data_IF_887453441597
#
_entry.id   IF_887453441597
#
_cell.length_a   1.000
_cell.length_b   1.000
_cell.length_c   1.000
_cell.angle_alpha   90.00
_cell.angle_beta   90.00
_cell.angle_gamma   90.00
#
_symmetry.space_group_name_H-M   'P 1'
#
loop_
_entity.id
_entity.type
_entity.pdbx_description
1 polymer ?
#
# COMPACT_ATOMS: atom_id res chain seq x y z
N UNK A 1 -15.44 -16.56 8.17
CA UNK A 1 -13.82 -16.22 9.11
C UNK A 1 -14.36 -15.01 9.55
N UNK A 2 -13.94 -14.51 10.38
CA UNK A 2 -13.97 -13.31 11.28
C UNK A 2 -12.86 -12.49 10.53
N UNK A 3 -12.87 -11.35 10.26
CA UNK A 3 -11.56 -10.45 9.98
C UNK A 3 -11.82 -8.94 10.03
N UNK A 4 -10.56 -9.10 10.69
CA UNK A 4 -10.32 -7.21 11.37
C UNK A 4 -9.56 -6.19 10.25
N UNK A 5 -9.94 -5.20 10.02
CA UNK A 5 -9.36 -4.17 9.05
C UNK A 5 -9.54 -3.20 10.16
N UNK A 6 -7.95 -2.39 10.09
CA UNK A 6 -7.36 -1.58 11.03
C UNK A 6 -7.85 -0.49 10.33
N UNK A 7 -8.84 0.40 10.94
CA UNK A 7 -9.16 1.73 10.59
C UNK A 7 -10.17 1.40 8.88
N UNK A 8 -10.46 2.86 8.67
CA UNK A 8 -11.67 2.79 7.63
C UNK A 8 -10.81 3.79 6.42
N UNK A 9 -9.87 3.15 6.27
CA UNK A 9 -8.89 3.95 4.96
C UNK A 9 -9.02 3.69 3.87
N UNK A 10 -8.56 3.93 2.78
CA UNK A 10 -8.88 3.63 1.12
C UNK A 10 -8.50 1.97 1.37
N UNK A 11 -7.17 1.45 1.50
CA UNK A 11 -7.03 -0.08 1.23
C UNK A 11 -7.97 -1.06 2.56
N UNK A 12 -8.48 -0.56 3.71
CA UNK A 12 -9.05 -0.77 4.31
C UNK A 12 -10.33 -1.42 4.21
N UNK A 13 -10.95 -0.15 3.70
CA UNK A 13 -12.64 0.09 2.71
C UNK A 13 -12.54 -1.03 1.64
N UNK A 14 -11.55 -0.40 0.78
CA UNK A 14 -11.86 -1.63 -0.46
C UNK A 14 -11.70 -2.98 -0.31
N UNK A 15 -10.76 -3.41 0.33
CA UNK A 15 -10.29 -4.90 0.81
C UNK A 15 -11.25 -5.38 1.67
N UNK A 16 -11.56 -4.63 2.75
CA UNK A 16 -12.88 -5.13 3.60
C UNK A 16 -14.20 -5.53 2.53
N UNK A 17 -14.59 -4.56 2.04
CA UNK A 17 -15.77 -4.59 1.13
C UNK A 17 -15.63 -5.74 -0.02
N UNK A 18 -14.60 -5.89 -0.16
CA UNK A 18 -14.62 -7.23 -0.88
C UNK A 18 -14.26 -8.49 -0.61
N UNK A 19 -13.97 -8.62 0.56
CA UNK A 19 -13.82 -9.82 1.70
C UNK A 19 -15.13 -10.03 2.37
N UNK A 20 -15.95 -9.12 2.54
CA UNK A 20 -17.21 -9.21 3.06
C UNK A 20 -18.22 -10.02 2.09
N UNK A 21 -17.98 -9.25 0.41
CA UNK A 21 -18.60 -9.81 -0.89
C UNK A 21 -18.34 -11.16 -0.59
N UNK A 22 -17.06 -11.65 -0.35
CA UNK A 22 -17.15 -13.08 0.00
C UNK A 22 -17.14 -14.01 0.90
N UNK A 23 -18.22 -13.11 1.64
CA UNK A 23 -19.12 -14.15 2.79
C UNK A 23 -18.40 -14.05 4.08
N UNK A 24 -17.06 -13.50 4.15
CA UNK A 24 -16.57 -12.59 5.50
C UNK A 24 -17.13 -12.29 6.66
N UNK A 25 -16.79 -12.37 7.61
CA UNK A 25 -17.50 -11.47 8.58
C UNK A 25 -16.57 -9.85 8.40
N UNK A 26 -16.81 -9.08 8.49
CA UNK A 26 -15.41 -8.09 8.28
C UNK A 26 -15.46 -6.64 9.25
N UNK A 27 -14.89 -6.37 10.40
CA UNK A 27 -14.89 -5.56 11.36
C UNK A 27 -13.91 -4.45 10.60
N UNK A 28 -14.25 -2.97 11.34
CA UNK A 28 -13.52 -1.96 10.88
C UNK A 28 -12.59 -1.22 11.85
N UNK A 29 -12.03 -1.68 13.05
CA UNK A 29 -11.53 -1.05 13.99
C UNK A 29 -11.10 0.50 13.97
N UNK A 30 -11.57 1.45 14.67
CA UNK A 30 -11.61 2.96 14.55
C UNK A 30 -11.42 3.33 15.69
N UNK A 31 -10.84 4.59 15.76
CA UNK A 31 -10.58 5.17 16.95
C UNK A 31 -12.25 5.80 17.62
N UNK A 32 -12.23 5.92 18.92
CA UNK A 32 -13.24 6.28 19.94
C UNK A 32 -13.77 7.68 18.90
N UNK A 33 -15.48 7.90 19.12
CA UNK A 33 -16.17 8.60 18.10
C UNK A 33 -16.00 8.03 16.91
N UNK A 34 -15.17 7.45 16.56
CA UNK A 34 -15.19 7.88 14.63
C UNK A 34 -16.64 6.98 14.23
N UNK A 35 -16.58 5.89 14.69
CA UNK A 35 -18.04 4.94 14.78
C UNK A 35 -19.54 6.04 14.51
N UNK A 36 -19.60 6.44 15.25
CA UNK A 36 -20.69 7.96 14.72
C UNK A 36 -20.64 9.05 13.83
N UNK A 37 -19.40 9.08 13.80
CA UNK A 37 -19.19 10.32 12.47
C UNK A 37 -19.58 9.91 11.11
N UNK A 38 -18.19 8.35 11.18
CA UNK A 38 -17.97 7.41 9.82
C UNK A 38 -19.39 6.85 9.01
N UNK A 39 -20.77 6.44 10.39
CA UNK A 39 -21.67 6.05 9.92
C UNK A 39 -21.68 4.51 9.68
N UNK A 40 -22.96 3.69 9.04
CA UNK A 40 -22.61 1.98 8.94
C UNK A 40 -22.66 1.76 7.44
N UNK A 41 -22.62 2.34 6.72
CA UNK A 41 -22.16 2.36 5.12
C UNK A 41 -20.93 3.20 4.39
N UNK A 42 -20.47 2.93 3.53
CA UNK A 42 -19.79 3.62 2.79
C UNK A 42 -19.65 3.34 1.38
N UNK A 43 -20.04 4.69 0.78
CA UNK A 43 -20.12 4.63 -1.14
C UNK A 43 -18.80 4.66 -1.56
N UNK A 44 -18.54 3.71 -2.81
CA UNK A 44 -17.11 3.96 -3.49
C UNK A 44 -17.63 3.83 -5.16
N UNK A 45 -16.65 4.76 -5.70
CA UNK A 45 -16.83 4.67 -7.52
C UNK A 45 -15.30 4.60 -7.89
N UNK A 46 -14.94 3.41 -7.95
CA UNK A 46 -13.82 2.54 -8.23
C UNK A 46 -13.69 1.94 -9.73
N UNK A 47 -12.56 1.85 -10.08
CA UNK A 47 -12.19 0.99 -11.36
C UNK A 47 -11.58 -0.16 -11.14
N UNK A 48 -12.56 -0.88 -11.10
CA UNK A 48 -12.35 -2.82 -10.74
C UNK A 48 -11.94 -3.64 -11.53
N UNK A 49 -10.29 -3.79 -11.87
CA UNK A 49 -9.46 -4.80 -12.69
C UNK A 49 -9.83 -6.18 -12.66
N UNK A 50 -10.49 -6.89 -11.63
CA UNK A 50 -10.86 -7.92 -11.39
C UNK A 50 -12.12 -8.03 -12.19
N UNK A 51 -12.47 -7.37 -13.10
CA UNK A 51 -13.55 -7.89 -14.22
C UNK A 51 -13.20 -7.75 -15.36
N UNK A 52 -11.59 -7.52 -15.88
CA UNK A 52 -11.11 -7.36 -17.09
C UNK A 52 -9.57 -6.61 -17.13
N UNK A 53 -9.63 -6.35 -17.94
CA UNK A 53 -7.86 -5.98 -18.07
C UNK A 53 -8.26 -4.33 -18.43
N UNK A 54 -8.88 -3.51 -18.66
CA UNK A 54 -9.19 -2.83 -18.89
C UNK A 54 -10.09 -1.45 -17.28
N UNK A 55 -10.26 -2.70 -16.86
CA UNK A 55 -11.32 -2.27 -15.08
C UNK A 55 -12.45 -1.74 -15.74
N UNK A 56 -13.26 -2.26 -15.14
CA UNK A 56 -15.08 -1.76 -15.09
C UNK A 56 -15.07 -0.57 -13.56
N UNK A 57 -15.86 0.66 -14.11
CA UNK A 57 -16.56 1.45 -13.30
C UNK A 57 -17.30 0.85 -12.47
N UNK A 58 -17.17 0.64 -11.41
CA UNK A 58 -18.13 0.05 -10.57
C UNK A 58 -18.15 1.41 -8.97
N UNK A 59 -19.58 1.38 -9.33
CA UNK A 59 -20.64 2.05 -7.87
C UNK A 59 -21.31 1.44 -6.79
N UNK A 60 -20.83 1.61 -5.75
CA UNK A 60 -21.55 0.95 -4.37
C UNK A 60 -21.58 1.76 -3.17
N UNK A 61 -22.95 1.26 -2.54
CA UNK A 61 -23.49 1.43 -1.06
C UNK A 61 -22.86 -0.01 -0.45
N UNK A 62 -22.25 0.00 0.20
CA UNK A 62 -22.02 -1.34 1.37
C UNK A 62 -21.79 -0.99 2.48
N UNK A 63 -22.70 -1.78 3.46
CA UNK A 63 -22.59 -1.62 4.72
C UNK A 63 -21.61 -1.84 5.24
N UNK A 64 -21.18 -0.86 6.65
CA UNK A 64 -19.47 -1.00 7.41
C UNK A 64 -20.05 -1.80 8.20
N UNK A 65 -19.25 -2.19 9.08
CA UNK A 65 -19.75 -2.51 10.52
C UNK A 65 -17.90 -2.10 11.22
N UNK A 66 -18.48 -1.14 12.12
CA UNK A 66 -17.19 -0.40 12.37
C UNK A 66 -17.20 -0.46 14.28
N UNK A 67 -15.99 -0.89 14.58
CA UNK A 67 -16.31 -0.88 16.35
C UNK A 67 -15.13 -0.33 16.56
N UNK A 68 -15.14 -0.10 18.12
CA UNK A 68 -14.28 1.33 18.45
C UNK A 68 -13.37 0.37 19.60
N UNK A 69 -13.85 -0.31 20.03
CA UNK A 69 -12.60 -1.50 21.04
C UNK A 69 -12.95 -2.56 20.33
N UNK A 70 -11.59 -3.57 20.89
CA UNK A 70 -12.08 -5.45 20.15
C UNK A 70 -11.45 -5.51 21.71
N UNK A 71 -11.58 -6.82 22.32
CA UNK A 71 -11.13 -7.99 23.29
C UNK A 71 -10.98 -9.27 22.79
N UNK A 72 -10.23 -9.79 23.84
CA UNK A 72 -9.12 -10.93 23.44
C UNK A 72 -10.52 -12.51 23.27
N UNK A 73 -11.62 -12.14 23.50
CA UNK A 73 -12.46 -12.79 23.16
C UNK A 73 -13.09 -13.06 22.02
N UNK A 74 -12.78 -11.92 21.09
CA UNK A 74 -13.05 -11.40 20.22
C UNK A 74 -13.16 -12.67 18.97
N UNK A 75 -11.87 -13.10 19.11
CA UNK A 75 -11.98 -14.11 18.32
C UNK A 75 -11.76 -13.77 16.79
N UNK A 76 -10.53 -13.21 16.15
CA UNK A 76 -10.45 -12.86 14.86
C UNK A 76 -9.57 -14.12 14.45
N UNK A 77 -9.89 -14.25 12.97
CA UNK A 77 -9.13 -15.07 12.33
C UNK A 77 -8.04 -14.78 11.81
N UNK A 78 -8.02 -13.44 11.18
CA UNK A 78 -7.18 -12.59 10.37
C UNK A 78 -7.37 -10.85 10.67
N UNK A 79 -6.09 -9.94 10.91
CA UNK A 79 -5.71 -8.84 11.27
C UNK A 79 -5.76 -8.41 9.82
N UNK A 80 -5.85 -7.15 9.29
CA UNK A 80 -5.37 -6.59 8.16
C UNK A 80 -5.04 -5.17 8.85
N UNK A 81 -3.53 -5.01 8.80
CA UNK A 81 -2.77 -3.53 8.88
C UNK A 81 -2.54 -2.93 7.38
N UNK A 82 -3.36 -1.93 7.12
CA UNK A 82 -3.05 -0.73 6.41
C UNK A 82 -3.05 0.18 6.79
N UNK A 83 -2.20 0.52 7.51
CA UNK A 83 -1.77 1.54 8.05
C UNK A 83 -0.14 2.71 7.54
N UNK A 84 -0.01 3.71 7.26
CA UNK A 84 0.94 4.20 6.39
C UNK A 84 1.84 3.73 7.81
N UNK A 85 3.29 3.47 6.92
CA UNK A 85 4.24 2.61 7.39
C UNK A 85 4.91 3.39 8.44
N UNK A 86 4.92 4.62 9.04
CA UNK A 86 5.37 5.58 9.94
C UNK A 86 4.65 5.59 11.09
N UNK A 87 2.90 4.25 11.07
CA UNK A 87 2.54 4.76 12.34
C UNK A 87 2.39 2.97 12.73
N UNK A 88 3.06 1.88 11.87
CA UNK A 88 2.91 0.22 12.14
C UNK A 88 3.03 -0.06 13.15
N UNK A 89 4.09 0.66 14.05
CA UNK A 89 4.68 0.18 15.33
C UNK A 89 3.54 0.50 16.33
N UNK A 90 2.94 1.65 16.42
CA UNK A 90 2.00 2.39 17.40
C UNK A 90 0.60 0.75 17.30
N UNK A 91 0.35 0.67 16.10
CA UNK A 91 -0.56 0.38 15.44
C UNK A 91 -0.57 -1.13 15.96
N UNK A 92 0.97 -1.96 15.98
CA UNK A 92 0.94 -3.38 16.38
C UNK A 92 1.06 -3.13 18.02
N UNK A 93 1.49 -2.23 18.23
CA UNK A 93 1.49 -2.23 20.17
C UNK A 93 0.03 -1.94 20.27
N UNK A 94 -0.85 -1.14 19.76
CA UNK A 94 -2.12 -1.21 20.42
C UNK A 94 -2.79 -2.43 20.61
N UNK A 95 -2.88 -3.04 19.16
CA UNK A 95 -3.24 -4.46 19.08
C UNK A 95 -3.03 -6.01 19.41
N UNK A 96 -1.28 -5.85 19.66
CA UNK A 96 -0.90 -7.13 19.52
C UNK A 96 -1.26 -7.66 21.76
N UNK A 97 -1.61 -6.56 22.32
CA UNK A 97 -2.54 -7.90 23.65
C UNK A 97 -4.01 -8.12 23.35
N UNK A 98 -4.66 -7.98 22.49
CA UNK A 98 -6.44 -7.91 22.22
C UNK A 98 -6.19 -9.11 20.46
N UNK A 99 -5.62 -9.60 20.18
CA UNK A 99 -5.64 -10.22 19.26
C UNK A 99 -5.76 -11.75 19.43
N UNK A 100 -5.10 -12.00 20.29
CA UNK A 100 -5.08 -13.35 20.85
C UNK A 100 -3.99 -14.46 19.62
N UNK A 101 -4.26 -15.27 19.26
CA UNK A 101 -4.07 -16.33 17.71
C UNK A 101 -3.92 -16.25 16.65
N UNK A 102 -4.51 -14.43 16.13
CA UNK A 102 -5.05 -14.03 14.93
C UNK A 102 -3.89 -13.99 14.22
N UNK A 103 -3.97 -14.50 12.51
CA UNK A 103 -2.95 -13.78 11.53
C UNK A 103 -2.68 -12.72 11.14
N UNK A 104 -1.85 -12.07 11.32
CA UNK A 104 -1.85 -10.86 10.81
C UNK A 104 -1.01 -10.47 9.72
N UNK A 105 -1.70 -10.02 8.46
CA UNK A 105 -1.57 -9.33 7.32
C UNK A 105 -1.17 -7.85 7.38
N UNK A 106 0.65 -7.24 7.46
CA UNK A 106 0.93 -6.00 6.49
C UNK A 106 0.14 -5.91 5.68
N UNK A 107 -0.54 -4.90 4.47
CA UNK A 107 -0.71 -4.85 3.79
C UNK A 107 -0.47 -3.33 3.56
N UNK A 108 0.79 -3.17 3.18
CA UNK A 108 1.06 -1.82 2.87
C UNK A 108 2.68 -1.53 3.03
N UNK A 109 3.32 -0.06 3.28
CA UNK A 109 4.64 0.27 2.58
C UNK A 109 5.20 -0.32 4.01
N UNK A 110 6.56 -0.89 3.86
CA UNK A 110 7.31 -0.90 5.09
C UNK A 110 9.00 -0.51 4.53
N UNK A 111 9.28 0.08 5.84
CA UNK A 111 10.72 0.64 4.88
C UNK A 111 12.25 0.31 6.26
N UNK A 112 11.72 -0.08 7.62
CA UNK A 112 12.02 -0.86 8.73
C UNK A 112 12.49 -2.30 8.33
N UNK A 113 13.23 -3.00 9.30
CA UNK A 113 13.16 -4.35 8.88
C UNK A 113 11.75 -4.58 9.36
N UNK A 114 10.92 -5.73 8.37
CA UNK A 114 9.66 -6.11 8.63
C UNK A 114 9.25 -6.33 9.87
N UNK A 115 10.31 -7.58 10.26
CA UNK A 115 10.15 -8.31 11.66
C UNK A 115 10.33 -6.89 12.83
N UNK A 116 10.87 -6.40 12.69
CA UNK A 116 11.18 -5.09 13.60
C UNK A 116 10.26 -4.30 13.66
N UNK A 117 9.62 -3.61 12.50
CA UNK A 117 8.58 -3.04 12.51
C UNK A 117 7.26 -3.23 13.07
N UNK A 118 7.16 -4.97 13.52
CA UNK A 118 5.57 -5.65 13.81
C UNK A 118 6.18 -6.26 15.19
N UNK A 119 7.56 -5.78 15.79
CA UNK A 119 7.63 -6.25 17.33
C UNK A 119 6.44 -5.87 18.34
N UNK A 120 5.93 -6.57 18.93
CA UNK A 120 6.37 -8.03 19.26
C UNK A 120 5.72 -9.36 19.14
N UNK A 121 5.26 -9.38 17.42
CA UNK A 121 4.05 -10.24 16.71
C UNK A 121 5.48 -11.13 16.78
N UNK A 122 4.96 -12.63 16.90
CA UNK A 122 5.48 -14.10 16.05
C UNK A 122 5.89 -13.73 15.00
N UNK A 123 7.30 -13.86 14.15
CA UNK A 123 7.36 -13.71 12.74
C UNK A 123 6.41 -15.17 12.21
N UNK A 124 5.57 -16.12 12.71
CA UNK A 124 4.87 -17.14 12.13
C UNK A 124 3.52 -16.52 12.12
N UNK A 125 3.86 -15.60 13.04
CA UNK A 125 2.00 -14.76 12.86
C UNK A 125 1.71 -13.95 11.32
N UNK A 126 2.28 -13.44 11.03
CA UNK A 126 2.65 -11.96 10.37
C UNK A 126 3.41 -12.34 8.92
N UNK A 127 2.04 -12.25 7.67
CA UNK A 127 2.36 -12.34 6.46
C UNK A 127 2.49 -10.90 6.37
N UNK A 128 3.72 -10.63 5.52
CA UNK A 128 4.19 -8.83 4.66
C UNK A 128 3.30 -8.91 2.90
N UNK A 129 2.44 -8.35 2.55
CA UNK A 129 2.16 -8.18 1.55
C UNK A 129 1.70 -6.29 0.97
N UNK A 130 1.61 -6.50 -0.48
CA UNK A 130 1.55 -5.05 -0.79
C UNK A 130 0.40 -5.39 -1.60
N UNK A 131 -0.80 -4.17 -1.76
CA UNK A 131 -2.27 -3.59 -1.81
C UNK A 131 -1.70 -3.76 -3.49
N UNK A 132 -2.76 -4.20 -4.68
CA UNK A 132 -2.79 -4.00 -5.80
C UNK A 132 -3.88 -2.71 -5.85
N UNK A 133 -4.34 -1.59 -5.01
CA UNK A 133 -5.29 -0.68 -5.10
C UNK A 133 -4.92 0.83 -4.75
N UNK A 134 -5.62 1.93 -5.02
CA UNK A 134 -5.36 3.15 -3.94
C UNK A 134 -6.50 3.74 -4.73
N UNK A 135 -6.76 5.46 -3.59
CA UNK A 135 -7.87 5.89 -3.86
C UNK A 135 -7.69 7.12 -3.01
N UNK A 136 -8.71 7.98 -2.73
CA UNK A 136 -8.88 8.91 -2.26
C UNK A 136 -10.22 9.04 -1.68
N UNK A 137 -10.81 9.64 -1.05
CA UNK A 137 -12.32 9.97 0.03
C UNK A 137 -12.42 11.86 -0.44
N UNK A 138 -13.50 11.73 -1.31
CA UNK A 138 -13.69 12.94 -1.54
C UNK A 138 -14.32 13.63 -0.21
N UNK A 139 -14.84 14.99 -0.93
CA UNK A 139 -15.30 15.83 0.18
C UNK A 139 -17.01 15.09 0.90
N UNK A 140 -17.47 14.85 -0.06
CA UNK A 140 -18.69 13.83 0.35
C UNK A 140 -18.77 12.22 1.18
N UNK A 141 -17.16 12.17 1.27
CA UNK A 141 -17.06 10.82 1.96
C UNK A 141 -16.77 9.56 0.83
N UNK A 142 -17.20 9.86 -0.58
CA UNK A 142 -17.29 8.99 -1.35
C UNK A 142 -15.74 8.39 -1.82
N UNK A 143 -15.43 6.84 -1.83
CA UNK A 143 -13.97 6.52 -2.06
C UNK A 143 -13.76 6.20 -3.70
N UNK A 144 -13.22 6.92 -4.31
CA UNK A 144 -12.90 6.95 -5.65
C UNK A 144 -11.45 6.37 -6.01
N UNK A 145 -11.24 5.58 -6.91
CA UNK A 145 -10.09 4.57 -6.78
C UNK A 145 -9.62 3.60 -8.09
N UNK A 146 -8.61 2.91 -7.77
CA UNK A 146 -8.56 1.56 -8.98
C UNK A 146 -8.30 0.74 -7.83
N UNK A 147 -8.97 -0.63 -8.41
CA UNK A 147 -8.84 -2.21 -7.42
C UNK A 147 -8.09 -3.21 -8.46
N UNK A 148 -6.62 -3.44 -8.52
CA UNK A 148 -6.07 -4.05 -9.82
C UNK A 148 -6.24 -5.97 -9.46
N UNK A 149 -6.46 -6.33 -10.04
CA UNK A 149 -6.52 -7.94 -9.73
C UNK A 149 -5.74 -8.55 -8.98
N UNK A 150 -4.30 -7.88 -9.22
CA UNK A 150 -3.78 -8.75 -8.12
C UNK A 150 -3.44 -7.82 -7.08
N UNK A 151 -2.77 -9.33 -5.58
CA UNK A 151 -1.87 -8.55 -4.62
C UNK A 151 -0.66 -9.19 -4.46
N UNK A 152 0.45 -8.60 -4.19
CA UNK A 152 1.48 -9.02 -3.76
C UNK A 152 1.44 -10.05 -2.56
N UNK A 153 1.78 -11.12 -2.32
CA UNK A 153 2.44 -11.58 -0.89
C UNK A 153 3.30 -12.34 -0.99
N UNK A 154 4.11 -12.21 0.74
CA UNK A 154 5.38 -13.16 0.51
C UNK A 154 5.65 -14.22 1.23
N UNK A 155 6.25 -14.89 0.86
CA UNK A 155 6.24 -16.67 0.81
C UNK A 155 6.95 -17.06 2.05
N UNK A 156 7.84 -16.38 2.90
CA UNK A 156 8.67 -16.39 3.65
C UNK A 156 8.38 -16.12 4.78
N UNK A 157 9.04 -16.56 6.33
CA UNK A 157 8.62 -16.21 7.32
C UNK A 157 7.10 -16.70 8.23
N UNK A 158 6.42 -16.34 7.52
CA UNK A 158 4.93 -16.78 8.13
C UNK A 158 4.47 -18.64 8.23
N UNK A 159 3.77 -18.96 8.88
CA UNK A 159 3.46 -20.27 9.15
C UNK A 159 2.64 -20.59 7.92
N UNK A 160 3.02 -22.71 7.00
CA UNK A 160 2.47 -22.26 5.45
C UNK A 160 0.82 -22.54 5.58
N UNK A 161 0.05 -22.92 7.06
CA UNK A 161 -1.00 -22.78 7.12
C UNK A 161 -1.89 -21.00 7.05
N UNK A 162 -1.22 -20.32 7.84
CA UNK A 162 -1.64 -18.95 7.82
C UNK A 162 -1.40 -18.42 6.80
N UNK A 163 -0.19 -18.37 5.74
CA UNK A 163 -0.17 -18.09 4.22
C UNK A 163 -1.53 -18.67 3.43
N UNK A 164 -1.70 -19.80 3.56
CA UNK A 164 -2.97 -20.32 2.70
C UNK A 164 -4.17 -19.81 3.12
N UNK A 165 -4.46 -19.72 4.50
CA UNK A 165 -5.62 -18.96 4.93
C UNK A 165 -5.69 -17.31 4.36
N UNK A 166 -4.96 -16.60 4.22
CA UNK A 166 -4.75 -15.60 3.79
C UNK A 166 -4.97 -15.73 2.54
N UNK A 167 -3.54 -16.50 1.96
CA UNK A 167 -4.28 -16.66 0.14
C UNK A 167 -5.68 -17.03 -0.18
N UNK A 168 -6.33 -17.97 0.09
CA UNK A 168 -7.45 -18.10 -0.01
C UNK A 168 -8.64 -17.16 0.34
N UNK A 169 -8.33 -16.02 1.27
CA UNK A 169 -9.28 -14.89 1.40
C UNK A 169 -9.11 -14.24 0.31
N UNK A 170 -7.83 -14.05 -0.13
CA UNK A 170 -7.90 -12.94 -1.94
C UNK A 170 -8.67 -13.60 -2.66
N UNK A 171 -7.97 -14.89 -2.96
CA UNK A 171 -8.49 -15.46 -4.04
C UNK A 171 -10.39 -15.82 -4.24
N UNK A 172 -10.45 -15.51 -2.79
CA UNK A 172 -12.76 -15.87 -2.55
C UNK A 172 -12.96 -14.89 -3.38
N UNK A 173 -12.61 -13.55 -3.05
CA UNK A 173 -12.47 -12.28 -3.29
C UNK A 173 -12.05 -11.92 -4.63
N UNK A 174 -11.88 -13.02 -5.55
CA UNK A 174 -11.27 -12.39 -6.62
C UNK A 174 -10.46 -11.97 -7.13
N UNK A 175 -8.96 -11.96 -6.47
CA UNK A 175 -7.57 -11.56 -6.83
C UNK A 175 -7.13 -12.58 -6.93
N UNK A 176 -5.98 -12.06 -7.68
CA UNK A 176 -4.85 -13.49 -8.06
C UNK A 176 -3.48 -12.48 -6.92
N UNK A 177 -3.38 -13.70 -6.23
CA UNK A 177 -2.43 -14.07 -6.07
C UNK A 177 -0.73 -13.97 -5.96
N UNK A 178 -0.03 -12.70 -6.49
CA UNK A 178 1.48 -12.95 -6.95
C UNK A 178 2.62 -13.10 -5.85
N UNK A 179 2.95 -14.43 -5.26
CA UNK A 179 4.26 -14.91 -4.95
C UNK A 179 5.23 -13.57 -5.08
N UNK A 180 6.02 -13.81 -3.87
CA UNK A 180 7.49 -12.67 -3.58
C UNK A 180 8.24 -13.54 -2.65
N UNK A 181 9.01 -14.32 -2.90
CA UNK A 181 10.22 -14.64 -2.27
C UNK A 181 11.02 -13.99 -1.29
N UNK A 182 10.82 -12.82 -2.12
CA UNK A 182 12.02 -11.60 -1.40
C UNK A 182 10.84 -10.57 -1.25
N UNK A 183 9.80 -10.80 -0.08
CA UNK A 183 9.16 -9.64 -0.04
C UNK A 183 9.69 -8.47 0.81
N UNK A 184 10.92 -8.78 1.42
CA UNK A 184 11.67 -7.63 1.85
C UNK A 184 12.16 -6.27 1.04
N UNK A 185 12.91 -7.11 0.17
CA UNK A 185 13.65 -6.21 -1.27
C UNK A 185 12.70 -6.01 -1.67
N UNK A 186 11.50 -6.19 -2.17
CA UNK A 186 10.24 -5.75 -2.98
C UNK A 186 9.58 -4.74 -2.25
N UNK A 187 9.74 -4.70 -1.02
CA UNK A 187 8.52 -3.70 -0.28
C UNK A 187 9.78 -2.01 -0.45
N UNK A 188 10.67 -2.73 -0.77
CA UNK A 188 11.98 -1.35 -0.08
C UNK A 188 12.27 -0.77 -1.44
N UNK A 189 12.45 -1.42 -2.21
CA UNK A 189 12.44 -1.25 -4.18
C UNK A 189 11.04 -0.50 -4.39
N UNK A 190 10.11 -0.81 -3.74
CA UNK A 190 8.39 -0.32 -3.79
C UNK A 190 8.94 1.24 -3.45
N UNK A 191 9.34 1.36 -2.29
CA UNK A 191 9.43 2.65 -1.06
C UNK A 191 9.99 3.48 -1.84
N UNK A 192 11.09 3.11 -2.21
CA UNK A 192 12.41 4.01 -3.57
C UNK A 192 11.37 4.78 -4.43
N UNK A 193 10.60 3.39 -5.33
CA UNK A 193 9.79 3.93 -6.36
C UNK A 193 8.97 5.41 -5.59
N UNK A 194 8.13 4.95 -4.72
CA UNK A 194 6.97 5.63 -4.24
C UNK A 194 8.12 6.92 -4.00
N UNK A 195 8.99 7.06 -3.22
CA UNK A 195 9.88 8.29 -3.15
C UNK A 195 9.98 8.81 -4.39
N UNK A 196 10.46 8.82 -4.99
CA UNK A 196 10.73 8.81 -6.47
C UNK A 196 9.30 9.70 -7.14
N UNK A 197 8.26 8.68 -6.82
CA UNK A 197 6.96 9.44 -7.25
C UNK A 197 6.02 10.44 -6.09
N UNK A 198 6.44 10.26 -4.78
CA UNK A 198 5.93 11.48 -4.25
C UNK A 198 6.85 13.16 -4.46
N UNK A 199 8.29 12.52 -4.69
CA UNK A 199 9.54 13.69 -4.88
C UNK A 199 8.93 14.77 -5.95
N UNK A 200 8.39 13.92 -7.22
CA UNK A 200 7.78 14.47 -8.02
C UNK A 200 6.45 15.25 -8.38
N UNK A 201 5.03 14.67 -7.52
CA UNK A 201 4.10 15.47 -7.21
C UNK A 201 4.20 16.29 -6.47
N UNK A 202 5.12 16.45 -5.07
CA UNK A 202 5.44 17.92 -4.45
C UNK A 202 6.03 18.80 -5.39
N UNK A 203 6.38 18.63 -6.62
CA UNK A 203 6.99 19.75 -7.47
C UNK A 203 5.96 19.97 -8.50
N UNK A 204 4.86 19.19 -9.03
CA UNK A 204 4.19 19.01 -9.82
C UNK A 204 2.66 19.60 -9.45
N UNK A 205 2.43 19.52 -8.37
CA UNK A 205 1.04 19.82 -7.47
C UNK A 205 0.25 18.33 -7.42
N UNK A 206 0.93 17.01 -7.51
CA UNK A 206 0.20 15.83 -7.10
C UNK A 206 0.44 15.29 -7.79
N UNK A 207 -0.10 13.58 -7.49
CA UNK A 207 0.21 12.53 -9.08
C UNK A 207 -0.73 12.37 -9.97
N UNK A 208 -1.69 13.13 -9.95
CA UNK A 208 -2.83 13.27 -10.67
C UNK A 208 -2.58 13.98 -11.63
N UNK A 209 -1.67 15.04 -12.14
CA UNK A 209 -1.00 15.91 -12.89
C UNK A 209 -0.23 15.21 -13.71
N UNK A 210 0.86 14.68 -13.24
CA UNK A 210 1.48 13.77 -13.92
C UNK A 210 0.78 12.70 -14.93
N UNK A 211 -0.37 12.43 -15.02
CA UNK A 211 -1.15 11.38 -16.11
C UNK A 211 -1.03 11.91 -17.11
N UNK A 212 0.03 10.80 -18.42
CA UNK A 212 0.50 11.31 -19.63
C UNK A 212 1.36 12.45 -19.69
N UNK A 213 2.20 12.24 -18.50
CA UNK A 213 3.27 13.21 -18.75
C UNK A 213 4.69 12.45 -18.53
N UNK A 214 5.10 12.11 -19.54
CA UNK A 214 6.46 11.46 -19.49
C UNK A 214 7.42 12.13 -19.23
N UNK A 215 7.71 13.63 -18.62
CA UNK A 215 8.93 14.48 -18.48
C UNK A 215 8.75 14.39 -16.57
N UNK A 216 7.16 14.29 -16.91
CA UNK A 216 7.56 14.27 -14.77
C UNK A 216 7.51 13.30 -14.72
N UNK A 217 7.11 12.03 -15.09
CA UNK A 217 7.52 10.07 -15.25
C UNK A 217 8.91 10.07 -14.97
N UNK A 218 9.55 10.65 -16.14
CA UNK A 218 11.05 10.30 -16.27
C UNK A 218 11.81 11.05 -14.89
N UNK A 219 11.29 12.16 -14.48
CA UNK A 219 12.00 12.68 -13.18
C UNK A 219 11.57 11.61 -12.26
N UNK A 220 10.65 11.79 -12.02
CA UNK A 220 10.32 10.57 -10.64
C UNK A 220 11.10 9.40 -10.72
N UNK A 221 11.11 8.80 -12.10
CA UNK A 221 11.91 7.59 -11.94
C UNK A 221 13.59 7.64 -12.10
N UNK A 222 14.01 8.56 -12.44
CA UNK A 222 15.52 9.06 -11.93
C UNK A 222 15.88 9.28 -10.47
N UNK A 223 14.79 9.98 -9.90
CA UNK A 223 15.48 10.18 -8.63
C UNK A 223 15.04 8.69 -8.02
N UNK A 224 14.06 8.32 -8.51
CA UNK A 224 14.28 6.30 -7.50
C UNK A 224 15.54 5.60 -8.06
N UNK A 225 15.91 6.55 -9.40
CA UNK A 225 17.35 5.59 -9.93
C UNK A 225 18.57 6.16 -8.83
N UNK A 226 18.35 7.19 -8.63
CA UNK A 226 19.58 7.70 -7.76
C UNK A 226 19.68 7.16 -6.15
N UNK A 227 18.59 6.47 -5.82
CA UNK A 227 18.12 5.90 -4.50
C UNK A 227 18.58 4.40 -4.73
N UNK A 228 19.08 3.73 -5.87
CA UNK A 228 19.66 2.28 -5.80
C UNK A 228 20.92 2.14 -4.79
N UNK A 229 21.82 3.14 -5.13
CA UNK A 229 23.22 2.62 -4.13
C UNK A 229 22.05 2.37 -2.30
N UNK A 230 21.14 3.02 -1.97
CA UNK A 230 20.59 2.79 -0.71
C UNK A 230 20.31 1.42 -0.76
N UNK A 231 19.47 0.65 -1.57
CA UNK A 231 19.16 -0.63 -1.47
C UNK A 231 20.02 -1.52 -1.37
N UNK A 232 21.11 -1.07 -2.46
CA UNK A 232 22.14 -1.95 -2.46
C UNK A 232 22.61 -2.34 -1.10
N UNK A 233 22.83 -0.86 -0.39
CA UNK A 233 23.95 -0.79 0.69
C UNK A 233 23.32 -1.32 2.00
N UNK A 234 21.57 -1.35 1.54
CA UNK A 234 20.34 -2.48 2.70
C UNK A 234 20.64 -3.85 2.41
N UNK A 235 21.58 -4.33 1.36
CA UNK A 235 21.57 -5.96 1.20
C UNK A 235 20.14 -6.40 0.14
N UNK A 236 19.57 -5.58 -0.84
CA UNK A 236 18.87 -6.04 -1.61
C UNK A 236 19.57 -6.08 -2.99
N UNK A 237 19.37 -7.60 -3.31
CA UNK A 237 19.26 -8.31 -4.64
C UNK A 237 18.46 -7.51 -5.74
N UNK A 238 18.74 -6.74 -6.19
CA UNK A 238 17.94 -5.71 -7.51
C UNK A 238 17.89 -6.60 -8.59
N UNK A 239 18.61 -7.71 -8.75
CA UNK A 239 18.73 -8.75 -9.96
C UNK A 239 17.30 -9.69 -9.94
N UNK A 240 16.73 -9.98 -8.70
CA UNK A 240 15.60 -10.76 -8.28
C UNK A 240 14.28 -9.79 -8.67
N UNK A 241 14.38 -9.27 -8.40
CA UNK A 241 13.20 -7.68 -8.98
C UNK A 241 13.21 -7.09 -10.31
N UNK A 242 13.58 -8.00 -11.46
CA UNK A 242 13.80 -7.49 -12.57
C UNK A 242 12.23 -6.73 -13.75
N UNK A 243 11.39 -7.20 -13.41
CA UNK A 243 10.73 -6.11 -13.44
C UNK A 243 10.37 -4.95 -12.63
N UNK A 244 9.95 -4.75 -11.64
CA UNK A 244 9.91 -4.04 -10.76
C UNK A 244 11.17 -3.03 -10.63
N UNK A 245 12.16 -2.98 -10.91
CA UNK A 245 13.33 -2.34 -11.38
C UNK A 245 13.51 -1.54 -12.51
N UNK A 246 12.67 -1.99 -13.39
CA UNK A 246 12.55 -1.39 -15.37
C UNK A 246 12.45 0.30 -15.00
N UNK A 247 11.33 1.13 -13.87
CA UNK A 247 11.88 2.56 -13.88
C UNK A 247 12.66 2.80 -13.65
N UNK A 248 13.73 2.81 -12.63
CA UNK A 248 14.65 3.08 -12.24
C UNK A 248 16.34 2.65 -13.23
N UNK A 249 15.66 1.44 -13.77
CA UNK A 249 16.70 1.04 -15.36
C UNK A 249 16.83 1.40 -16.21
N UNK A 250 15.68 1.98 -16.85
CA UNK A 250 15.69 2.59 -18.05
C UNK A 250 14.22 3.80 -18.04
N UNK A 251 14.81 4.39 -17.46
CA UNK A 251 13.40 5.77 -16.66
C UNK A 251 13.07 6.19 -17.97
N UNK A 252 13.89 6.65 -18.92
CA UNK A 252 12.78 7.39 -20.12
C UNK A 252 12.17 6.63 -21.10
N UNK A 253 12.06 4.82 -21.45
CA UNK A 253 11.71 3.83 -21.31
C UNK A 253 10.18 3.74 -20.76
N UNK A 254 10.54 3.41 -19.60
CA UNK A 254 9.44 3.29 -18.41
C UNK A 254 8.71 4.63 -18.65
N UNK A 255 8.90 5.70 -18.43
CA UNK A 255 8.23 7.00 -18.57
C UNK A 255 7.32 7.33 -19.50
N UNK A 256 7.92 6.88 -20.94
CA UNK A 256 7.44 6.75 -22.13
C UNK A 256 6.20 5.92 -22.55
N UNK A 257 6.34 4.47 -21.57
CA UNK A 257 4.98 3.15 -21.31
C UNK A 257 4.12 3.88 -20.78
N UNK A 258 4.58 4.26 -19.34
CA UNK A 258 3.90 4.75 -18.23
C UNK A 258 2.70 5.97 -18.67
N UNK A 259 3.54 7.31 -19.56
CA UNK A 259 3.01 8.08 -20.20
C UNK A 259 1.56 7.91 -20.84
N UNK A 260 1.87 6.91 -21.62
CA UNK A 260 0.82 6.67 -22.48
C UNK A 260 -0.54 5.76 -21.70
N UNK A 261 0.32 4.48 -21.23
CA UNK A 261 -0.70 3.87 -20.65
C UNK A 261 -1.59 4.34 -19.96
N UNK A 262 -1.09 5.43 -18.76
CA UNK A 262 -2.13 6.12 -18.23
C UNK A 262 -2.90 7.47 -18.80
N UNK A 263 -2.59 7.85 -20.25
CA UNK A 263 -3.23 8.67 -21.01
C UNK A 263 -4.60 7.64 -21.12
N UNK A 264 -4.27 6.38 -21.86
CA UNK A 264 -5.08 5.83 -22.83
C UNK A 264 -6.00 4.34 -22.01
N UNK A 265 -5.38 4.59 -20.89
CA UNK A 265 -5.84 2.70 -20.24
C UNK A 265 -6.78 3.78 -19.08
N UNK A 266 -8.11 3.82 -18.45
CA UNK A 266 -8.86 4.26 -17.35
C UNK A 266 -8.05 3.67 -16.13
N UNK A 267 -7.79 2.30 -15.86
CA UNK A 267 -7.17 1.83 -14.65
C UNK A 267 -6.35 2.27 -14.36
N UNK A 268 -5.16 2.15 -15.55
CA UNK A 268 -3.74 2.98 -14.86
C UNK A 268 -3.49 4.42 -14.68
N UNK A 269 -4.58 5.31 -14.99
CA UNK A 269 -4.69 6.57 -14.99
C UNK A 269 -5.48 6.64 -13.67
N UNK A 270 -6.75 5.94 -13.13
CA UNK A 270 -6.87 5.71 -11.89
C UNK A 270 -5.97 5.63 -10.70
N UNK A 271 -5.07 4.35 -11.23
CA UNK A 271 -4.21 3.74 -10.21
C UNK A 271 -2.78 4.93 -9.98
N UNK A 272 -3.20 5.82 -11.04
CA UNK A 272 -1.74 6.82 -10.71
C UNK A 272 -2.25 8.27 -9.80
N UNK A 273 -3.19 8.22 -10.06
CA UNK A 273 -4.03 9.94 -9.50
C UNK A 273 -4.49 9.02 -8.35
N UNK A 274 -4.48 8.60 -7.52
CA UNK A 274 -5.18 7.57 -6.68
C UNK A 274 -4.83 8.09 -5.40
N UNK A 275 -3.37 8.79 -5.17
CA UNK A 275 -2.86 9.52 -4.13
C UNK A 275 -2.54 10.62 -4.63
N UNK A 276 -3.67 11.90 -4.57
CA UNK A 276 -3.34 13.68 -5.24
C UNK A 276 -2.86 14.55 -4.40
N UNK A 277 -3.06 13.69 -2.62
CA UNK A 277 -2.36 14.87 -1.94
C UNK A 277 -0.90 14.81 -1.79
N UNK A 278 0.06 15.02 -1.96
CA UNK A 278 1.34 15.03 -2.04
C UNK A 278 1.89 15.42 -0.49
N UNK A 279 1.29 16.69 0.25
CA UNK A 279 1.81 17.05 1.47
C UNK A 279 1.12 15.91 2.73
N UNK A 280 0.13 14.83 2.35
CA UNK A 280 -0.38 14.04 2.65
C UNK A 280 1.25 13.34 4.10
N UNK A 281 0.64 13.17 5.02
CA UNK A 281 1.61 12.34 6.30
C UNK A 281 2.51 11.49 5.45
N UNK A 282 1.99 10.34 4.68
CA UNK A 282 2.66 9.31 4.79
C UNK A 282 3.58 9.62 3.26
N UNK A 283 3.10 10.05 2.26
CA UNK A 283 4.16 10.64 0.97
C UNK A 283 5.61 11.55 1.95
N UNK A 284 5.03 12.67 2.78
CA UNK A 284 6.39 13.33 3.40
C UNK A 284 7.52 12.35 4.70
N UNK A 285 6.30 11.42 5.06
CA UNK A 285 7.17 10.33 5.84
C UNK A 285 8.14 9.36 5.17
N UNK A 286 7.61 9.22 3.92
CA UNK A 286 8.65 8.42 2.88
C UNK A 286 9.47 9.09 2.33
N UNK A 287 9.47 10.13 2.29
CA UNK A 287 10.51 10.98 1.73
C UNK A 287 11.32 11.71 2.47
N UNK A 288 11.19 11.75 3.86
CA UNK A 288 12.08 11.70 4.82
C UNK A 288 13.09 10.27 5.62
N UNK A 289 12.34 9.26 5.30
CA UNK A 289 12.80 8.12 6.39
C UNK A 289 13.90 7.70 4.81
N UNK A 290 13.59 8.03 3.54
CA UNK A 290 14.86 7.41 2.67
C UNK A 290 15.57 8.79 3.10
N UNK A 291 15.41 9.92 2.92
CA UNK A 291 16.20 10.92 3.13
C UNK A 291 17.63 10.27 4.51
N UNK A 292 16.61 10.33 5.49
CA UNK A 292 17.68 10.20 6.85
C UNK A 292 18.41 8.66 6.64
N UNK A 293 18.00 7.66 5.83
CA UNK A 293 19.08 6.34 5.29
C UNK A 293 19.82 6.51 4.96
N UNK A 294 19.69 7.21 3.76
CA UNK A 294 20.99 7.55 2.80
C UNK A 294 21.95 8.53 3.26
N UNK A 295 21.43 9.66 4.19
CA UNK A 295 22.22 10.23 5.08
C UNK A 295 23.05 9.63 5.86
N UNK A 296 22.61 8.58 6.71
CA UNK A 296 23.08 7.36 7.47
C UNK A 296 24.21 6.63 6.97
N UNK A 297 24.00 6.25 5.79
CA UNK A 297 24.76 5.40 5.05
C UNK A 297 26.17 6.26 4.28
N UNK A 298 25.58 7.62 4.67
CA UNK A 298 26.74 8.63 3.49
C UNK A 298 26.44 8.57 1.86
N UNK A 299 25.25 8.59 1.67
CA UNK A 299 24.59 8.16 0.15
C UNK A 299 24.14 9.47 -0.23
N UNK A 300 24.59 10.33 -1.41
CA UNK A 300 23.88 11.83 -1.57
C UNK A 300 23.19 10.85 -2.57
N UNK A 301 22.07 12.42 -2.05
CA UNK A 301 20.36 12.10 -3.01
C UNK A 301 20.50 13.57 -3.44
N UNK A 302 21.25 14.39 -4.02
CA UNK A 302 20.93 15.44 -4.83
C UNK A 302 19.66 15.78 -5.70
N UNK A 303 19.08 14.67 -5.81
CA UNK A 303 17.45 14.83 -6.50
C UNK A 303 16.56 15.06 -5.84
N UNK A 304 16.70 14.38 -4.47
CA UNK A 304 15.32 13.85 -3.59
C UNK A 304 15.93 15.00 -2.49
N UNK A 305 16.89 16.00 -2.15
CA UNK A 305 17.25 16.69 -1.68
C UNK A 305 16.79 18.55 -2.19
N UNK A 306 16.66 18.60 -3.55
CA UNK A 306 16.34 20.00 -4.13
C UNK A 306 14.39 19.73 -3.70
N UNK A 307 13.75 18.73 -3.86
CA UNK A 307 12.68 18.55 -3.33
C UNK A 307 12.41 18.97 -1.74
N UNK A 308 13.04 18.63 -0.85
CA UNK A 308 13.14 18.80 0.40
C UNK A 308 12.85 20.54 0.84
N UNK A 309 13.71 21.23 -0.14
CA UNK A 309 14.29 23.02 -0.23
C UNK A 309 12.86 23.38 -0.57
N UNK A 310 11.83 22.78 -1.47
CA UNK A 310 10.47 23.49 -1.62
C UNK A 310 9.44 23.21 -0.38
N UNK A 311 9.21 22.31 0.44
CA UNK A 311 8.06 21.83 1.06
C UNK A 311 9.18 23.01 2.39
#
# INVERSE_FOLDING_TARGET
MRILMLGRGIIATIYGQAFQHSGHQVDHLVRPGRAAEDGDSVQTDVIDGRRGPLGRRTRSTSPTRLVESIDTDDAYDLVVLSVGHHRLQEAVATLSPRIGDATVLVLGNVWDEPLAAVAPLAADRVLFGFPGAGGGFDADGVLHGAVLRSVRLGTTGTAPDRRELVRSVFQRAGFTVQDEDDIRGWLWLHFVLDAGMFAQALQSGGLATMVGDRHALREAFLTGRELRPVLEARGVDLSRHRSTTLPVRLPGTTATLVAAATALVPIARASLAAHDDPTAAEPLAVLEDVRRTAAALGIPTPRLDRTARRV
#
